data_IF_305034218929
#
_entry.id   IF_305034218929
#
_cell.length_a   1.000
_cell.length_b   1.000
_cell.length_c   1.000
_cell.angle_alpha   90.00
_cell.angle_beta   90.00
_cell.angle_gamma   90.00
#
_symmetry.space_group_name_H-M   'P 1'
#
loop_
_entity.id
_entity.type
_entity.pdbx_description
1 polymer ?
#
# COMPACT_ATOMS: atom_id res chain seq x y z
N UNK A 1 -7.75 -27.36 4.95
CA UNK A 1 -8.14 -27.83 3.41
C UNK A 1 -8.52 -26.96 2.84
N UNK A 2 -8.27 -26.29 1.86
CA UNK A 2 -8.31 -25.24 0.54
C UNK A 2 -7.81 -24.29 1.20
N UNK A 3 -7.95 -22.94 0.26
CA UNK A 3 -7.47 -22.71 -1.17
C UNK A 3 -6.44 -21.21 -1.17
N UNK A 4 -6.02 -20.45 -2.78
CA UNK A 4 -5.83 -21.15 -3.27
C UNK A 4 -3.73 -20.93 -3.89
N UNK A 5 -3.35 -21.33 -4.91
CA UNK A 5 -3.19 -21.02 -6.21
C UNK A 5 -2.47 -20.03 -7.00
N UNK A 6 -1.24 -19.14 -6.51
CA UNK A 6 -1.13 -18.41 -7.19
C UNK A 6 -0.22 -18.88 -8.22
N UNK A 7 -0.70 -19.53 -9.09
CA UNK A 7 0.40 -20.30 -10.18
C UNK A 7 -0.44 -19.81 -11.41
N UNK A 8 0.21 -18.95 -12.10
CA UNK A 8 -0.33 -17.96 -13.59
C UNK A 8 -1.76 -18.09 -14.94
N UNK A 9 -2.61 -18.42 -13.91
CA UNK A 9 -4.08 -17.75 -14.23
C UNK A 9 -3.96 -16.46 -13.64
N UNK A 10 -3.40 -15.74 -13.20
CA UNK A 10 -3.04 -14.36 -12.72
C UNK A 10 -2.91 -13.16 -13.86
N UNK A 11 -1.75 -13.93 -14.32
CA UNK A 11 -1.30 -12.98 -15.31
C UNK A 11 -2.20 -12.51 -16.58
N UNK A 12 -3.22 -12.94 -17.13
CA UNK A 12 -4.18 -13.01 -17.70
C UNK A 12 -5.11 -11.63 -17.67
N UNK A 13 -5.60 -11.67 -15.84
CA UNK A 13 -6.60 -10.63 -15.87
C UNK A 13 -6.18 -9.59 -15.96
N UNK A 14 -7.31 -8.71 -16.05
CA UNK A 14 -7.29 -7.37 -16.69
C UNK A 14 -7.42 -6.90 -15.47
N UNK A 15 -7.80 -6.94 -14.44
CA UNK A 15 -7.96 -6.30 -12.97
C UNK A 15 -7.77 -7.53 -12.03
N UNK A 16 -6.03 -6.92 -11.38
CA UNK A 16 -6.17 -7.64 -9.86
C UNK A 16 -6.00 -7.17 -8.69
N UNK A 17 -6.51 -7.47 -7.75
CA UNK A 17 -7.02 -6.71 -6.32
C UNK A 17 -5.58 -7.08 -5.38
N UNK A 18 -5.31 -6.31 -4.34
CA UNK A 18 -4.34 -6.75 -3.72
C UNK A 18 -4.59 -5.82 -2.17
N UNK A 19 -4.57 -6.95 -1.54
CA UNK A 19 -5.34 -6.56 -0.21
C UNK A 19 -3.91 -7.01 0.95
N UNK A 20 -3.74 -5.88 2.08
CA UNK A 20 -3.36 -6.18 3.48
C UNK A 20 -4.16 -6.20 4.44
N UNK A 21 -5.26 -6.15 5.26
CA UNK A 21 -5.53 -5.90 6.41
C UNK A 21 -5.14 -5.00 7.32
N UNK A 22 -4.28 -6.06 7.67
CA UNK A 22 -2.97 -5.00 8.52
C UNK A 22 -1.48 -5.09 8.55
N UNK A 23 -1.34 -3.79 7.58
CA UNK A 23 0.22 -3.68 8.47
C UNK A 23 0.62 -3.22 9.31
N UNK A 24 1.55 -3.40 9.94
CA UNK A 24 1.96 -3.15 11.07
C UNK A 24 1.61 -4.19 12.28
N UNK A 25 1.36 -5.15 11.85
CA UNK A 25 0.59 -6.28 13.10
C UNK A 25 1.40 -6.13 14.39
N UNK A 26 2.42 -5.95 14.33
CA UNK A 26 2.89 -6.36 16.18
C UNK A 26 2.59 -5.06 16.44
N UNK A 27 2.54 -3.75 15.90
CA UNK A 27 2.05 -2.82 16.23
C UNK A 27 0.62 -2.59 16.73
N UNK A 28 -0.07 -2.87 15.97
CA UNK A 28 -1.55 -3.66 16.30
C UNK A 28 -1.88 -3.98 17.47
N UNK A 29 -1.16 -5.63 17.62
CA UNK A 29 -1.36 -6.79 18.37
C UNK A 29 -0.81 -6.02 19.83
N UNK A 30 0.22 -5.28 20.17
CA UNK A 30 0.75 -4.57 21.16
C UNK A 30 -0.01 -3.19 21.53
N UNK A 31 -1.26 -3.06 20.72
CA UNK A 31 -2.33 -1.91 21.05
C UNK A 31 -1.22 -0.39 20.69
N UNK A 32 -0.31 -0.56 20.03
CA UNK A 32 -0.01 1.23 19.67
C UNK A 32 -0.62 1.43 18.47
N UNK A 33 -0.73 2.89 18.03
CA UNK A 33 -1.80 2.90 16.72
C UNK A 33 -0.96 3.39 15.92
N UNK A 34 0.17 2.68 15.24
CA UNK A 34 1.00 2.47 14.21
C UNK A 34 0.76 1.65 13.33
N UNK A 35 -0.19 1.26 12.45
CA UNK A 35 -0.79 0.07 11.82
C UNK A 35 -1.55 1.18 11.04
N UNK A 36 -2.03 0.06 9.73
CA UNK A 36 -2.41 0.25 8.75
C UNK A 36 -3.21 -0.92 8.05
N UNK A 37 -4.30 -0.51 7.15
CA UNK A 37 -4.63 -1.36 5.82
C UNK A 37 -4.47 -0.47 4.51
N UNK A 38 -4.75 -1.87 3.71
CA UNK A 38 -3.90 -1.69 2.44
C UNK A 38 -4.63 -2.00 1.21
N UNK A 39 -5.18 -1.43 0.62
CA UNK A 39 -5.80 -2.04 -0.80
C UNK A 39 -5.44 -1.29 -2.25
N UNK A 40 -4.83 -2.38 -3.29
CA UNK A 40 -4.52 -2.02 -4.37
C UNK A 40 -5.13 -2.50 -5.70
N UNK A 41 -5.62 -2.09 -6.46
CA UNK A 41 -5.64 -2.33 -7.97
C UNK A 41 -4.63 -2.01 -8.71
N UNK A 42 -4.16 -3.71 -9.77
CA UNK A 42 -2.99 -3.80 -10.63
C UNK A 42 -4.28 -3.88 -12.08
N UNK A 43 -4.05 -2.57 -12.96
CA UNK A 43 -4.36 -3.32 -14.54
C UNK A 43 -3.44 -4.04 -15.28
N UNK A 44 -3.90 -5.59 -15.66
CA UNK A 44 -2.78 -5.99 -16.35
C UNK A 44 -0.86 -5.87 -16.01
N UNK A 45 -1.30 -6.14 -14.19
CA UNK A 45 0.27 -6.12 -13.84
C UNK A 45 0.40 -4.73 -13.12
N UNK A 46 0.12 -3.72 -13.96
CA UNK A 46 0.64 -2.37 -13.64
C UNK A 46 -0.52 -1.67 -12.34
N UNK A 47 0.11 -0.93 -11.04
CA UNK A 47 -0.52 -0.46 -10.17
C UNK A 47 -1.49 0.93 -10.94
N UNK A 48 -2.66 0.55 -11.18
CA UNK A 48 -3.90 1.92 -11.35
C UNK A 48 -4.47 2.43 -10.07
N UNK A 49 -4.60 2.24 -9.78
CA UNK A 49 -5.42 2.57 -7.82
C UNK A 49 -4.83 2.55 -6.57
N UNK A 50 -4.52 2.68 -5.62
CA UNK A 50 -4.68 2.61 -4.26
C UNK A 50 -5.07 3.32 -3.29
N UNK A 51 -5.42 2.85 -1.85
CA UNK A 51 -5.88 3.18 -1.06
C UNK A 51 -5.49 2.57 0.39
N UNK A 52 -4.48 3.50 1.13
CA UNK A 52 -4.25 3.03 2.72
C UNK A 52 -5.18 3.90 3.61
N UNK A 53 -5.90 3.33 4.34
CA UNK A 53 -6.39 3.90 5.66
C UNK A 53 -5.19 3.54 6.77
N UNK A 54 -4.65 4.68 7.76
CA UNK A 54 -3.94 4.34 8.54
C UNK A 54 -4.49 4.94 10.05
N UNK A 55 -3.87 4.22 11.20
CA UNK A 55 -4.26 4.51 12.84
C UNK A 55 -3.90 5.90 12.75
N UNK A 56 -3.00 6.60 12.62
CA UNK A 56 -1.97 7.07 12.78
C UNK A 56 -1.49 8.10 11.19
N UNK A 57 -2.23 9.50 10.91
CA UNK A 57 -1.91 10.79 9.92
C UNK A 57 -0.74 11.50 9.88
N UNK A 58 -0.41 11.93 8.80
CA UNK A 58 0.53 13.53 8.86
C UNK A 58 -0.40 14.39 9.80
N UNK A 59 -1.92 14.28 9.73
CA UNK A 59 -2.62 15.43 10.27
C UNK A 59 -2.95 14.73 11.99
N UNK A 60 -2.02 13.88 12.54
CA UNK A 60 -1.99 12.75 14.33
C UNK A 60 -3.39 12.28 14.12
N UNK A 61 -4.29 11.81 13.35
CA UNK A 61 -5.54 11.40 13.21
C UNK A 61 -5.81 10.35 12.58
N UNK A 62 -6.53 9.07 12.20
CA UNK A 62 -7.09 8.57 11.47
C UNK A 62 -7.30 8.81 10.30
N UNK A 63 -7.17 8.25 8.76
CA UNK A 63 -7.51 8.37 8.21
C UNK A 63 -7.16 7.79 7.17
N UNK A 64 -7.73 8.22 5.30
CA UNK A 64 -7.38 7.35 3.96
C UNK A 64 -6.59 8.04 3.29
N UNK A 65 -5.32 7.76 2.92
CA UNK A 65 -4.64 7.94 1.79
C UNK A 65 -4.93 7.43 0.56
N UNK A 66 -5.18 8.10 -0.87
CA UNK A 66 -5.53 7.36 -1.63
C UNK A 66 -4.61 8.07 -3.08
N UNK A 67 -4.34 7.49 -3.95
CA UNK A 67 -3.84 7.68 -5.52
C UNK A 67 -4.38 6.96 -6.40
N UNK A 68 -4.11 7.69 -7.45
CA UNK A 68 -4.63 6.54 -8.90
C UNK A 68 -3.49 7.14 -9.41
N UNK A 69 -3.19 6.34 -10.96
CA UNK A 69 -2.29 6.43 -11.98
C UNK A 69 -2.35 7.92 -12.57
N UNK A 70 -1.05 8.66 -12.53
CA UNK A 70 -1.58 10.00 -13.25
C UNK A 70 -2.18 11.35 -12.32
N UNK A 71 -2.36 10.75 -11.21
CA UNK A 71 -2.85 11.32 -10.10
C UNK A 71 -2.39 12.10 -9.00
N UNK A 72 -2.99 13.15 -8.41
CA UNK A 72 -2.31 13.51 -6.76
C UNK A 72 -1.83 12.27 -5.62
N UNK A 73 -1.06 12.50 -4.87
CA UNK A 73 -1.74 11.65 -3.43
C UNK A 73 -2.52 12.58 -2.63
N UNK A 74 -3.51 11.74 -2.16
CA UNK A 74 -4.70 12.87 -2.07
C UNK A 74 -4.23 12.02 0.03
N UNK A 75 -5.39 12.88 0.85
CA UNK A 75 -5.72 12.02 2.13
C UNK A 75 -7.24 13.07 2.85
N UNK A 76 -8.38 11.93 2.63
CA UNK A 76 -9.48 12.25 2.86
C UNK A 76 -10.09 13.23 1.96
N UNK A 77 -9.99 12.80 0.68
CA UNK A 77 -10.16 13.52 -0.66
C UNK A 77 -9.21 14.61 -0.81
N UNK A 78 -8.73 15.06 -0.07
CA UNK A 78 -7.82 16.75 -0.35
C UNK A 78 -6.36 16.14 -0.69
N UNK A 79 -5.86 17.11 -1.91
CA UNK A 79 -4.37 16.83 -1.85
C UNK A 79 -3.66 16.43 -0.75
N UNK A 80 -2.62 15.37 -0.48
CA UNK A 80 -1.95 15.30 0.99
C UNK A 80 -1.05 16.63 0.61
N UNK A 81 -0.41 17.23 1.73
CA UNK A 81 0.95 17.78 1.42
C UNK A 81 2.48 16.61 1.94
N UNK A 82 3.06 16.59 -0.07
CA UNK A 82 4.14 16.52 0.29
C UNK A 82 5.24 17.42 0.88
N UNK A 83 5.27 16.65 2.19
CA UNK A 83 5.94 17.26 3.10
C UNK A 83 7.31 17.34 2.53
N UNK A 84 8.24 18.42 2.58
CA UNK A 84 9.83 18.80 2.35
C UNK A 84 10.30 17.34 3.10
N UNK A 85 11.32 16.50 2.10
CA UNK A 85 11.51 15.53 2.58
C UNK A 85 13.00 15.63 3.79
N UNK A 86 12.56 15.59 5.54
CA UNK A 86 13.64 15.50 5.98
C UNK A 86 14.71 14.53 6.10
N UNK A 87 15.85 15.40 6.19
CA UNK A 87 17.50 14.86 5.38
C UNK A 87 17.82 13.54 6.12
N UNK A 88 17.08 13.45 6.96
CA UNK A 88 17.68 11.91 8.26
C UNK A 88 16.37 11.04 7.67
N UNK A 89 15.65 10.94 7.23
CA UNK A 89 14.19 9.94 6.92
C UNK A 89 15.55 8.73 5.46
N UNK A 90 16.00 8.02 6.01
CA UNK A 90 16.23 6.94 5.04
C UNK A 90 15.34 6.26 4.30
N UNK A 91 14.20 5.91 4.89
CA UNK A 91 13.47 4.84 3.93
C UNK A 91 12.07 5.90 3.84
N UNK A 92 11.62 5.76 2.53
CA UNK A 92 10.29 6.78 2.08
C UNK A 92 9.28 5.44 1.75
N UNK A 93 8.04 6.14 1.83
CA UNK A 93 6.93 6.03 1.72
C UNK A 93 6.52 6.36 -0.08
N UNK A 94 6.87 5.74 -0.90
CA UNK A 94 6.81 5.97 -2.34
C UNK A 94 5.68 5.52 -3.11
N UNK A 95 4.79 6.55 -3.35
CA UNK A 95 3.68 6.42 -4.38
C UNK A 95 4.27 7.55 -5.78
N UNK A 96 5.10 6.16 -6.38
CA UNK A 96 5.14 6.37 -7.87
C UNK A 96 4.45 6.28 -9.14
N UNK A 97 3.50 6.95 -9.58
CA UNK A 97 3.24 7.03 -10.77
C UNK A 97 3.33 7.56 -12.36
N UNK A 98 3.89 5.67 -12.59
CA UNK A 98 4.40 5.50 -13.80
C UNK A 98 5.82 5.20 -13.53
N UNK A 99 6.46 4.25 -14.03
CA UNK A 99 7.45 3.76 -14.45
C UNK A 99 8.62 3.11 -13.60
N UNK A 100 8.21 2.21 -12.56
CA UNK A 100 8.91 1.20 -12.11
C UNK A 100 8.97 0.16 -12.97
N UNK A 101 10.43 0.04 -14.16
CA UNK A 101 10.86 -0.90 -15.26
C UNK A 101 11.78 -1.78 -14.03
N UNK A 102 10.98 -1.93 -12.78
CA UNK A 102 11.91 -2.97 -11.89
C UNK A 102 11.33 -3.98 -11.40
N UNK A 103 11.90 -5.61 -11.14
CA UNK A 103 11.48 -6.29 -11.03
C UNK A 103 11.00 -6.50 -9.23
N UNK A 104 9.62 -6.64 -9.31
CA UNK A 104 9.21 -6.25 -7.83
C UNK A 104 9.25 -7.81 -7.18
N UNK A 105 10.50 -7.31 -6.40
CA UNK A 105 11.27 -8.35 -5.52
C UNK A 105 9.83 -8.72 -4.61
N UNK A 106 9.44 -10.31 -4.32
CA UNK A 106 8.39 -10.81 -3.40
C UNK A 106 8.76 -10.57 -2.16
N UNK A 107 8.53 -9.60 -1.62
CA UNK A 107 8.08 -9.52 0.15
C UNK A 107 7.42 -10.35 0.31
N UNK A 108 8.08 -11.66 0.72
CA UNK A 108 7.92 -12.42 1.08
C UNK A 108 7.52 -12.73 3.12
N UNK A 109 6.56 -11.76 3.31
CA UNK A 109 5.73 -12.16 4.64
C UNK A 109 5.75 -13.40 5.54
N UNK A 110 6.88 -14.19 6.04
CA UNK A 110 6.47 -15.25 6.59
C UNK A 110 5.95 -14.84 7.79
N UNK A 111 4.73 -15.49 8.17
CA UNK A 111 3.82 -15.81 9.21
C UNK A 111 4.53 -17.38 9.25
N UNK A 112 5.00 -17.38 10.81
CA UNK A 112 5.31 -18.77 11.24
C UNK A 112 4.55 -18.48 11.98
N UNK A 113 3.29 -19.59 12.48
CA UNK A 113 2.40 -19.76 13.01
C UNK A 113 3.02 -20.62 14.55
#
# INVERSE_FOLDING_TARGET
MGAEAGGDAEADREFVWVLDPVDGTANFVNGFPLFASSIGVLRRGRPVVGAIWCSTSHALRPGVYHAQEGGPLCFEGEPAPLGRPSVGVKRRLGASPGRAHGRMQRLHTRVTA
#
